data_IF_435924584938
#
_entry.id   IF_435924584938
#
_cell.length_a   1.000
_cell.length_b   1.000
_cell.length_c   1.000
_cell.angle_alpha   90.00
_cell.angle_beta   90.00
_cell.angle_gamma   90.00
#
_symmetry.space_group_name_H-M   'P 1'
#
loop_
_entity.id
_entity.type
_entity.pdbx_description
1 polymer ?
#
# COMPACT_ATOMS: atom_id res chain seq x y z
N UNK A 1 -8.58 22.75 -1.18
CA UNK A 1 -7.27 22.85 -1.55
C UNK A 1 -6.90 22.04 -2.09
N UNK A 2 -6.15 21.72 -3.19
CA UNK A 2 -5.67 20.85 -3.78
C UNK A 2 -4.42 20.97 -4.20
N UNK A 3 -3.06 19.95 -4.15
CA UNK A 3 -1.94 20.31 -4.28
C UNK A 3 -1.62 18.84 -4.03
N UNK A 4 -0.15 19.15 -4.29
CA UNK A 4 0.87 17.95 -4.37
C UNK A 4 2.22 18.59 -3.84
N UNK A 5 2.50 17.77 -2.86
CA UNK A 5 3.16 18.37 -1.61
C UNK A 5 3.30 19.64 -1.22
N UNK A 6 1.78 20.39 -1.25
CA UNK A 6 2.10 21.69 -0.54
C UNK A 6 1.84 21.53 0.70
N UNK A 7 1.42 20.68 1.46
CA UNK A 7 0.77 21.20 2.79
C UNK A 7 1.81 21.02 3.46
N UNK A 8 3.28 20.87 3.34
CA UNK A 8 4.06 20.85 3.54
C UNK A 8 5.48 22.23 3.21
N UNK A 9 5.07 22.59 1.84
CA UNK A 9 6.21 23.10 0.98
C UNK A 9 5.01 24.61 0.46
N UNK A 10 4.28 24.51 -0.30
CA UNK A 10 3.11 25.72 -0.87
C UNK A 10 2.83 26.15 0.40
N UNK A 11 1.85 25.92 1.29
CA UNK A 11 1.07 26.40 2.02
C UNK A 11 1.68 27.23 3.14
N UNK A 12 2.49 26.53 4.21
CA UNK A 12 3.69 27.54 4.62
C UNK A 12 4.07 28.43 3.90
N UNK A 13 4.86 28.72 3.25
CA UNK A 13 5.33 29.42 2.13
C UNK A 13 4.38 30.40 1.89
N UNK A 14 3.22 30.49 1.43
CA UNK A 14 1.66 31.04 0.93
C UNK A 14 1.68 32.08 2.56
N UNK A 15 1.54 31.42 4.09
CA UNK A 15 1.28 31.90 4.97
C UNK A 15 2.36 32.95 5.50
N UNK A 16 3.31 32.50 5.32
CA UNK A 16 4.43 33.27 5.60
C UNK A 16 4.72 34.99 4.80
N UNK A 17 4.39 34.87 3.50
CA UNK A 17 3.97 35.30 2.31
C UNK A 17 2.77 36.55 2.90
N UNK A 18 1.54 35.84 3.03
CA UNK A 18 0.74 36.54 3.78
C UNK A 18 0.73 37.31 4.82
N UNK A 19 1.54 36.57 5.98
CA UNK A 19 2.10 37.59 7.16
C UNK A 19 2.89 38.79 7.29
N UNK A 20 3.92 38.64 5.98
CA UNK A 20 4.80 39.33 5.48
C UNK A 20 3.71 40.76 5.27
N UNK A 21 3.10 40.90 4.65
CA UNK A 21 2.47 41.71 3.43
C UNK A 21 1.13 41.91 4.64
N UNK A 22 0.95 41.54 5.55
CA UNK A 22 -0.27 41.84 6.66
C UNK A 22 -1.32 41.58 5.96
N UNK A 23 -1.36 40.58 5.03
CA UNK A 23 -2.64 40.00 4.67
C UNK A 23 -3.17 39.28 5.29
N UNK A 24 -4.68 38.81 5.60
CA UNK A 24 -5.31 37.63 5.77
C UNK A 24 -5.24 36.34 5.15
N UNK A 25 -4.94 35.74 5.75
CA UNK A 25 -4.94 34.23 5.37
C UNK A 25 -5.68 32.99 5.80
N UNK A 26 -6.74 33.57 5.96
CA UNK A 26 -7.64 32.42 6.38
C UNK A 26 -8.22 31.81 5.07
N UNK A 27 -8.03 32.09 3.75
CA UNK A 27 -8.64 31.60 2.47
C UNK A 27 -7.27 30.01 2.79
N UNK A 28 -6.48 30.34 3.49
CA UNK A 28 -5.88 28.57 3.50
C UNK A 28 -6.13 27.78 4.20
N UNK A 29 -7.38 28.21 5.01
CA UNK A 29 -7.87 27.16 6.53
C UNK A 29 -9.26 26.68 5.62
N UNK A 30 -8.66 25.61 4.76
CA UNK A 30 -9.92 25.43 3.85
C UNK A 30 -9.64 23.69 3.79
N UNK A 31 -10.49 22.98 3.63
CA UNK A 31 -10.44 21.32 3.55
C UNK A 31 -9.09 21.50 2.31
N UNK A 32 -8.26 20.38 2.89
CA UNK A 32 -6.88 20.01 1.93
C UNK A 32 -6.33 18.79 1.66
N UNK A 33 -6.47 18.61 0.34
CA UNK A 33 -5.98 17.41 -0.25
C UNK A 33 -4.69 17.83 -0.68
N UNK A 34 -3.70 16.78 -0.22
CA UNK A 34 -2.41 16.69 -0.95
C UNK A 34 -2.33 15.25 -1.90
N UNK A 35 -2.39 15.46 -2.62
CA UNK A 35 -2.03 14.13 -3.51
C UNK A 35 -0.74 13.35 -3.31
N UNK A 36 0.57 14.09 -2.96
CA UNK A 36 1.53 13.95 -3.03
C UNK A 36 1.60 12.71 -1.95
N UNK A 37 1.15 12.37 -0.96
CA UNK A 37 0.85 11.62 0.15
C UNK A 37 -0.31 10.40 -0.64
N UNK A 38 -1.26 10.57 -1.10
CA UNK A 38 -2.14 9.61 -1.70
C UNK A 38 -1.29 8.72 -2.36
N UNK A 39 -0.98 9.23 -3.78
CA UNK A 39 0.07 8.93 -4.44
C UNK A 39 0.99 7.99 -4.16
N UNK A 40 1.92 8.31 -3.17
CA UNK A 40 3.06 7.58 -2.66
C UNK A 40 1.94 6.19 -1.79
N UNK A 41 0.66 6.18 -1.52
CA UNK A 41 0.28 4.98 -0.87
C UNK A 41 -0.29 4.03 -1.86
N UNK A 42 -0.60 4.44 -2.84
CA UNK A 42 -1.19 3.67 -4.22
C UNK A 42 0.05 2.90 -4.83
N UNK A 43 0.64 3.87 -5.30
CA UNK A 43 1.78 3.83 -6.28
C UNK A 43 3.48 3.53 -6.23
N UNK A 44 3.88 3.49 -4.86
CA UNK A 44 5.29 3.62 -4.54
C UNK A 44 5.21 2.16 -4.70
N UNK A 45 4.74 1.47 -4.61
CA UNK A 45 5.35 -0.10 -4.32
C UNK A 45 5.78 -0.65 -5.99
N UNK A 46 4.62 -0.17 -7.14
CA UNK A 46 5.18 -0.30 -8.66
C UNK A 46 6.23 0.36 -9.02
N UNK A 47 6.21 2.05 -8.35
CA UNK A 47 7.11 2.89 -9.05
C UNK A 47 7.80 3.68 -8.39
N UNK A 48 8.50 3.16 -6.82
CA UNK A 48 9.28 3.51 -6.21
C UNK A 48 9.79 5.60 -5.60
N UNK A 49 9.23 6.00 -7.25
CA UNK A 49 9.51 7.43 -7.07
C UNK A 49 7.96 7.45 -7.20
N UNK A 50 7.42 8.62 -6.53
CA UNK A 50 5.93 9.16 -7.23
C UNK A 50 5.98 11.10 -6.79
N UNK A 51 6.90 11.64 -7.85
CA UNK A 51 7.04 12.56 -7.85
C UNK A 51 5.84 13.01 -9.35
N UNK A 52 5.53 14.32 -9.44
CA UNK A 52 4.17 14.71 -10.47
C UNK A 52 4.93 14.06 -12.12
N UNK A 53 5.94 14.16 -12.66
CA UNK A 53 6.45 14.46 -13.83
C UNK A 53 6.21 12.28 -13.83
N UNK A 54 6.46 11.66 -13.03
CA UNK A 54 6.37 10.06 -12.59
C UNK A 54 5.16 9.89 -12.77
N UNK A 55 4.36 10.91 -12.09
CA UNK A 55 2.87 10.01 -12.46
C UNK A 55 1.49 10.45 -13.63
N UNK A 56 2.48 11.61 -13.90
CA UNK A 56 1.81 11.31 -15.57
C UNK A 56 2.32 11.11 -16.32
N UNK A 57 3.82 10.12 -16.42
CA UNK A 57 4.05 9.56 -17.42
C UNK A 57 3.30 8.31 -16.89
N UNK A 58 3.66 7.51 -16.11
CA UNK A 58 3.11 6.22 -15.65
C UNK A 58 1.11 5.96 -14.98
N UNK A 59 1.01 6.49 -14.86
CA UNK A 59 -0.31 6.53 -13.86
C UNK A 59 -1.68 7.44 -15.26
N UNK A 60 -1.13 8.66 -15.81
CA UNK A 60 -1.69 9.06 -17.05
C UNK A 60 -1.79 9.43 -18.54
N UNK A 61 -0.34 8.33 -18.82
CA UNK A 61 0.07 8.40 -19.80
C UNK A 61 0.15 9.74 -20.71
N UNK A 62 0.62 10.56 -20.23
CA UNK A 62 1.39 12.14 -20.68
C UNK A 62 2.52 12.20 -20.54
N UNK A 63 3.28 12.27 -21.27
CA UNK A 63 5.05 11.72 -21.49
C UNK A 63 5.20 14.24 -21.26
N UNK A 64 6.12 13.99 -20.68
CA UNK A 64 6.98 15.53 -20.65
C UNK A 64 7.94 15.24 -21.52
N UNK A 65 7.83 16.55 -22.71
CA UNK A 65 8.68 17.06 -23.81
C UNK A 65 9.54 18.17 -23.08
N UNK A 66 10.76 18.24 -23.12
CA UNK A 66 11.40 19.61 -22.22
C UNK A 66 11.46 20.47 -21.57
N UNK A 67 11.24 19.35 -20.50
CA UNK A 67 10.62 19.72 -19.19
C UNK A 67 11.78 20.82 -18.70
N UNK A 68 11.16 22.00 -17.70
CA UNK A 68 12.19 22.47 -17.38
C UNK A 68 12.66 21.96 -15.96
N UNK A 69 13.97 21.74 -15.42
CA UNK A 69 14.20 21.31 -14.15
C UNK A 69 14.11 22.38 -13.04
N UNK A 70 13.48 21.60 -12.10
CA UNK A 70 12.69 22.50 -11.20
C UNK A 70 13.46 23.31 -10.68
N UNK A 71 14.68 22.85 -10.26
CA UNK A 71 15.70 23.47 -9.93
C UNK A 71 16.56 24.77 -10.51
N UNK A 72 16.04 25.06 -11.53
CA UNK A 72 16.47 26.10 -12.58
C UNK A 72 15.31 27.38 -12.48
N UNK A 73 14.12 27.14 -12.32
CA UNK A 73 12.99 27.70 -12.29
C UNK A 73 13.43 29.18 -11.11
N UNK A 74 14.33 28.91 -10.25
CA UNK A 74 14.42 29.90 -9.23
C UNK A 74 16.11 31.21 -10.12
N UNK A 75 16.11 30.43 -10.68
CA UNK A 75 17.37 31.49 -11.46
C UNK A 75 16.68 32.12 -12.90
N UNK A 76 15.72 31.15 -13.41
CA UNK A 76 15.13 32.10 -14.52
C UNK A 76 14.34 33.29 -13.94
N UNK A 77 13.82 32.95 -12.51
CA UNK A 77 13.30 34.10 -12.12
C UNK A 77 14.14 34.96 -11.46
N UNK A 78 15.43 35.27 -10.92
CA UNK A 78 16.43 36.12 -10.70
C UNK A 78 17.05 36.69 -11.89
N UNK A 79 17.07 35.89 -13.46
CA UNK A 79 17.46 36.77 -14.65
C UNK A 79 15.92 37.50 -15.46
N UNK A 80 15.14 36.91 -15.05
CA UNK A 80 14.06 38.23 -14.93
C UNK A 80 14.02 39.44 -13.88
N UNK A 81 14.32 38.95 -13.10
CA UNK A 81 14.45 40.34 -11.74
C UNK A 81 15.58 41.41 -12.30
N UNK A 82 16.70 40.91 -12.91
CA UNK A 82 17.37 41.65 -13.49
C UNK A 82 17.55 42.09 -14.94
N UNK A 83 16.64 41.52 -15.83
CA UNK A 83 16.90 42.43 -17.03
C UNK A 83 15.66 43.04 -17.39
N UNK A 84 14.22 42.41 -16.17
CA UNK A 84 12.84 42.54 -17.14
C UNK A 84 12.24 42.15 -18.08
N UNK A 85 12.86 41.03 -18.59
CA UNK A 85 12.63 40.33 -19.84
C UNK A 85 11.58 38.70 -19.37
N UNK A 86 10.64 39.15 -19.51
CA UNK A 86 9.15 37.91 -19.60
C UNK A 86 9.25 36.88 -19.67
N UNK A 87 9.91 36.63 -21.22
CA UNK A 87 10.06 35.49 -22.40
C UNK A 87 10.35 34.56 -21.31
N UNK A 88 11.85 35.23 -19.91
CA UNK A 88 12.45 33.88 -19.43
C UNK A 88 11.34 33.49 -18.75
N UNK A 89 9.88 33.58 -18.15
CA UNK A 89 9.51 32.88 -17.50
C UNK A 89 8.12 32.10 -18.28
N UNK A 90 8.48 31.78 -19.55
CA UNK A 90 7.09 31.35 -20.20
C UNK A 90 7.23 30.00 -19.95
N UNK A 91 8.30 29.10 -20.18
CA UNK A 91 8.69 28.03 -19.80
C UNK A 91 7.70 27.30 -18.36
N UNK A 92 8.24 28.49 -17.50
CA UNK A 92 8.19 28.33 -15.97
C UNK A 92 6.43 28.45 -15.64
N UNK A 93 5.77 29.41 -16.67
CA UNK A 93 4.47 29.33 -16.56
C UNK A 93 3.28 28.35 -17.15
N UNK A 94 3.99 27.72 -18.24
CA UNK A 94 4.02 26.69 -18.84
C UNK A 94 3.87 25.35 -18.31
N UNK A 95 4.95 25.23 -17.89
CA UNK A 95 5.14 24.13 -16.78
C UNK A 95 4.43 24.03 -15.39
N UNK A 96 3.61 25.21 -14.51
CA UNK A 96 3.19 25.48 -13.51
C UNK A 96 1.34 25.11 -14.21
N UNK A 97 1.12 25.84 -15.31
CA UNK A 97 -0.19 25.56 -16.13
C UNK A 97 -0.42 23.52 -16.40
N UNK A 98 0.31 23.20 -16.94
CA UNK A 98 0.50 21.96 -17.19
C UNK A 98 0.71 21.18 -15.74
N UNK A 99 0.96 21.43 -14.85
CA UNK A 99 1.28 20.70 -13.23
C UNK A 99 -0.07 21.03 -12.82
N UNK A 100 -0.55 22.14 -12.67
CA UNK A 100 -2.24 22.69 -12.02
C UNK A 100 -3.19 21.62 -12.86
N UNK A 101 -3.35 21.24 -14.22
CA UNK A 101 -4.59 20.59 -14.32
C UNK A 101 -4.18 19.03 -14.71
N UNK A 102 -3.22 18.57 -14.83
CA UNK A 102 -2.62 17.22 -14.12
C UNK A 102 -2.82 17.18 -12.52
N UNK A 103 -2.71 18.19 -11.87
CA UNK A 103 -3.60 17.42 -10.75
C UNK A 103 -4.71 17.42 -10.51
N UNK A 104 -5.62 18.16 -11.16
CA UNK A 104 -7.04 17.79 -11.79
C UNK A 104 -7.25 16.43 -12.55
N UNK A 105 -6.58 15.84 -13.07
CA UNK A 105 -6.30 14.20 -13.75
C UNK A 105 -6.04 13.50 -12.91
N UNK A 106 -5.31 13.87 -12.38
CA UNK A 106 -4.29 12.76 -11.20
C UNK A 106 -5.61 12.66 -10.17
N UNK A 107 -6.32 13.40 -9.66
CA UNK A 107 -7.38 13.31 -8.69
C UNK A 107 -8.49 12.38 -9.09
N UNK A 108 -8.72 12.78 -9.81
CA UNK A 108 -9.60 11.97 -11.11
C UNK A 108 -9.38 10.55 -11.25
N UNK A 109 -8.56 10.33 -11.81
CA UNK A 109 -8.20 9.14 -11.77
C UNK A 109 -7.59 8.13 -10.61
N UNK A 110 -7.68 9.11 -9.60
CA UNK A 110 -7.16 8.47 -8.27
C UNK A 110 -9.06 7.80 -7.97
N UNK A 111 -9.39 8.35 -8.07
CA UNK A 111 -11.18 8.98 -7.73
C UNK A 111 -11.88 7.54 -8.27
N UNK A 112 -11.52 7.05 -9.80
CA UNK A 112 -12.39 6.20 -10.03
C UNK A 112 -11.42 4.75 -9.68
N UNK A 113 -9.87 4.72 -9.99
CA UNK A 113 -9.53 3.73 -9.24
C UNK A 113 -9.81 3.09 -8.10
N UNK A 114 -10.48 3.82 -6.84
CA UNK A 114 -11.23 3.49 -5.65
C UNK A 114 -12.15 3.00 -5.76
N UNK A 115 -13.05 3.76 -7.01
CA UNK A 115 -14.83 3.46 -7.55
C UNK A 115 -14.78 2.23 -7.85
N UNK A 116 -13.85 1.58 -8.42
CA UNK A 116 -13.71 0.67 -9.54
C UNK A 116 -12.14 -0.19 -9.57
N UNK A 117 -11.73 -0.72 -8.36
CA UNK A 117 -10.77 -1.39 -8.17
C UNK A 117 -10.40 -2.30 -9.42
N UNK A 118 -11.64 -3.19 -9.99
CA UNK A 118 -11.52 -4.39 -11.03
C UNK A 118 -10.95 -3.14 -12.02
N UNK A 119 -10.94 -2.28 -12.32
CA UNK A 119 -10.13 -1.77 -13.74
C UNK A 119 -8.85 -1.45 -13.30
N UNK A 120 -8.38 -1.50 -12.55
CA UNK A 120 -7.11 -1.55 -12.07
C UNK A 120 -6.10 -2.16 -12.56
N UNK A 121 -5.27 -1.29 -13.46
CA UNK A 121 -4.45 -2.54 -14.54
C UNK A 121 -3.08 -3.43 -13.68
N UNK A 122 -3.07 -2.44 -12.82
CA UNK A 122 -1.13 -2.98 -11.68
C UNK A 122 -1.68 -3.55 -10.55
N UNK A 123 -1.28 -4.85 -10.04
CA UNK A 123 -1.49 -5.81 -8.81
C UNK A 123 -1.10 -5.20 -7.54
N UNK A 124 0.31 -4.04 -7.16
CA UNK A 124 0.90 -3.31 -7.06
C UNK A 124 0.10 -2.73 -6.49
N UNK A 125 -0.78 -1.43 -7.11
CA UNK A 125 -1.58 -0.90 -6.93
C UNK A 125 -2.94 -1.06 -6.20
N UNK A 126 -3.54 -1.87 -7.09
CA UNK A 126 -4.47 -2.77 -6.28
C UNK A 126 -4.32 -2.89 -4.68
N UNK A 127 -3.47 -4.05 -4.31
CA UNK A 127 -2.91 -4.38 -3.34
C UNK A 127 -2.64 -3.14 -2.55
N UNK A 128 -1.60 -2.16 -2.87
CA UNK A 128 -1.67 -0.81 -2.22
C UNK A 128 -2.54 -0.06 -1.75
N UNK A 129 -3.83 0.06 -2.65
CA UNK A 129 -5.45 0.58 -2.20
C UNK A 129 -5.72 -0.05 -1.03
N UNK A 130 -5.64 -1.65 -1.18
CA UNK A 130 -6.40 -2.50 -0.23
C UNK A 130 -5.71 -2.30 1.41
N UNK A 131 -4.34 -1.94 1.36
CA UNK A 131 -3.48 -1.43 2.41
C UNK A 131 -3.89 -0.23 2.97
N UNK A 132 -4.04 0.53 1.88
CA UNK A 132 -4.58 1.57 2.38
C UNK A 132 -5.85 1.97 3.02
N UNK A 133 -6.88 1.35 2.33
CA UNK A 133 -8.22 1.29 2.71
C UNK A 133 -8.49 0.53 4.03
N UNK A 134 -7.27 -0.55 4.77
CA UNK A 134 -7.83 -1.32 5.83
C UNK A 134 -7.32 -0.37 6.68
N UNK A 135 -6.27 0.62 6.59
CA UNK A 135 -5.44 1.76 7.92
C UNK A 135 -6.78 2.88 7.87
N UNK A 136 -7.61 3.02 6.82
CA UNK A 136 -8.97 3.77 7.27
C UNK A 136 -9.95 3.54 7.89
N UNK A 137 -9.88 2.16 8.29
CA UNK A 137 -10.99 1.44 8.59
C UNK A 137 -11.79 1.14 7.49
N UNK A 138 -12.21 1.56 6.22
CA UNK A 138 -12.65 0.70 5.18
C UNK A 138 -12.58 -0.58 4.88
N UNK A 139 -12.82 -1.46 5.74
CA UNK A 139 -12.73 -2.65 5.62
C UNK A 139 -13.02 -3.39 4.68
N UNK A 140 -14.83 -3.56 4.27
CA UNK A 140 -15.15 -4.23 2.97
C UNK A 140 -14.35 -3.62 1.73
N UNK A 141 -14.13 -2.81 1.59
CA UNK A 141 -13.65 -2.10 0.32
C UNK A 141 -12.05 -2.67 0.25
N UNK A 142 -11.45 -2.61 1.08
CA UNK A 142 -10.20 -2.95 1.26
C UNK A 142 -10.24 -4.35 1.12
N UNK A 143 -11.07 -5.69 1.60
CA UNK A 143 -11.02 -6.95 1.32
C UNK A 143 -11.60 -7.35 -0.03
N UNK A 144 -12.20 -6.22 -0.86
CA UNK A 144 -12.55 -6.36 -1.84
C UNK A 144 -11.26 -6.68 -2.64
N UNK A 145 -10.16 -5.07 -2.76
CA UNK A 145 -9.32 -5.09 -3.29
C UNK A 145 -8.30 -6.07 -3.17
N UNK A 146 -8.11 -6.97 -1.86
CA UNK A 146 -7.28 -7.84 -1.59
C UNK A 146 -8.10 -8.92 -2.40
N UNK A 147 -9.31 -9.54 -2.52
CA UNK A 147 -9.65 -10.55 -3.65
C UNK A 147 -9.43 -10.63 -4.99
N UNK A 148 -9.19 -9.26 -5.28
CA UNK A 148 -8.58 -8.54 -6.57
C UNK A 148 -7.46 -9.38 -7.21
N UNK A 149 -6.57 -9.41 -6.08
CA UNK A 149 -4.56 -9.96 -6.21
C UNK A 149 -4.56 -11.05 -7.30
N UNK A 150 -3.79 -10.91 -7.66
CA UNK A 150 -3.48 -11.67 -8.69
C UNK A 150 -1.75 -11.74 -8.98
N UNK A 151 -1.30 -12.59 -9.49
CA UNK A 151 0.38 -12.78 -9.89
C UNK A 151 0.88 -13.09 -8.47
N UNK A 152 1.85 -12.09 -8.46
CA UNK A 152 2.76 -12.62 -7.62
C UNK A 152 2.47 -11.89 -5.86
N UNK A 153 1.49 -10.98 -6.18
CA UNK A 153 0.77 -10.29 -5.00
C UNK A 153 -0.39 -11.06 -4.54
N UNK A 154 -0.98 -12.63 -5.16
CA UNK A 154 -2.07 -13.10 -4.94
C UNK A 154 -2.00 -13.49 -3.25
N UNK A 155 -0.76 -14.46 -2.96
CA UNK A 155 -0.64 -14.62 -1.83
C UNK A 155 -0.24 -13.71 -0.64
N UNK A 156 -0.15 -12.58 -0.89
CA UNK A 156 -0.08 -11.73 -0.21
C UNK A 156 -1.46 -11.19 0.73
N UNK A 157 -2.12 -10.66 -0.54
CA UNK A 157 -3.28 -10.83 -0.88
C UNK A 157 -4.67 -11.54 -0.08
N UNK A 158 -4.30 -12.58 -0.40
CA UNK A 158 -5.10 -13.84 0.88
C UNK A 158 -5.00 -13.45 1.76
N UNK A 159 -3.43 -13.51 2.39
CA UNK A 159 -3.04 -12.98 3.68
C UNK A 159 -3.93 -12.31 4.51
N UNK A 160 -3.86 -11.03 3.47
CA UNK A 160 -4.36 -9.60 4.20
C UNK A 160 -5.88 -10.06 4.68
N UNK A 161 -6.46 -11.01 3.64
CA UNK A 161 -7.81 -11.09 3.45
C UNK A 161 -8.16 -12.10 5.04
N UNK A 162 -7.95 -13.13 4.84
CA UNK A 162 -7.59 -13.47 5.87
C UNK A 162 -7.56 -13.49 7.48
N UNK A 163 -6.56 -12.16 7.30
CA UNK A 163 -6.09 -11.62 8.70
C UNK A 163 -7.25 -10.71 8.92
N UNK A 164 -7.55 -10.25 7.92
CA UNK A 164 -8.95 -9.01 8.02
C UNK A 164 -10.01 -9.70 8.34
N UNK A 165 -10.88 -11.04 7.81
CA UNK A 165 -11.76 -11.50 8.32
C UNK A 165 -11.63 -12.37 9.82
N UNK A 166 -10.63 -13.01 10.06
CA UNK A 166 -10.31 -13.41 11.57
C UNK A 166 -10.26 -12.24 12.48
N UNK A 167 -9.60 -10.58 11.96
CA UNK A 167 -10.26 -9.24 13.29
C UNK A 167 -11.05 -9.42 13.28
N UNK A 168 -12.24 -9.48 12.12
CA UNK A 168 -13.57 -8.89 11.97
C UNK A 168 -14.98 -10.08 12.85
N UNK A 169 -13.92 -10.97 12.99
CA UNK A 169 -14.10 -12.31 14.13
C UNK A 169 -15.65 -13.03 12.96
N UNK A 170 -14.80 -13.11 11.75
CA UNK A 170 -15.54 -14.00 10.26
C UNK A 170 -14.37 -14.96 10.79
N UNK A 171 -14.65 -15.64 11.04
CA UNK A 171 -13.44 -16.95 11.08
C UNK A 171 -13.81 -17.57 10.04
N UNK A 172 -14.81 -18.52 10.12
CA UNK A 172 -15.33 -19.33 8.89
C UNK A 172 -14.42 -18.78 7.65
N UNK A 173 -14.60 -17.68 7.46
CA UNK A 173 -14.19 -17.01 5.89
C UNK A 173 -12.50 -17.08 5.89
N UNK A 174 -12.29 -16.32 7.15
CA UNK A 174 -10.78 -16.79 7.56
C UNK A 174 -10.05 -18.35 6.96
N UNK A 175 -10.99 -18.70 7.39
CA UNK A 175 -10.66 -20.97 7.44
C UNK A 175 -10.34 -20.85 6.09
N UNK A 176 -11.84 -20.59 5.13
CA UNK A 176 -11.63 -20.94 4.00
C UNK A 176 -10.89 -19.97 2.76
N UNK A 177 -10.36 -19.03 3.34
CA UNK A 177 -9.47 -17.99 2.62
C UNK A 177 -7.99 -19.13 2.88
N UNK A 178 -7.41 -19.86 4.26
CA UNK A 178 -6.29 -20.38 4.42
C UNK A 178 -6.26 -21.42 3.51
N UNK A 179 -7.46 -22.52 3.55
CA UNK A 179 -7.66 -23.73 3.02
C UNK A 179 -7.39 -23.38 1.36
N UNK A 180 -7.56 -22.23 0.60
CA UNK A 180 -7.60 -21.84 -0.54
C UNK A 180 -5.84 -21.62 -0.23
N UNK A 181 -5.38 -20.96 0.16
CA UNK A 181 -4.31 -20.72 0.28
C UNK A 181 -2.91 -22.03 -0.33
N UNK A 182 -3.53 -22.92 0.93
CA UNK A 182 -2.85 -24.38 0.97
C UNK A 182 -3.43 -25.05 -0.04
N UNK A 183 -4.40 -25.32 -0.86
CA UNK A 183 -4.93 -26.20 -2.19
C UNK A 183 -4.16 -25.51 -3.35
N UNK A 184 -3.61 -24.20 -3.10
CA UNK A 184 -2.79 -23.36 -4.23
C UNK A 184 -1.44 -23.27 -3.85
N UNK A 185 -0.69 -23.79 -2.58
CA UNK A 185 0.37 -24.06 -2.59
C UNK A 185 1.31 -22.95 -2.23
N UNK A 186 0.06 -22.00 -1.54
CA UNK A 186 0.64 -20.54 -1.34
C UNK A 186 0.86 -20.21 -0.10
N UNK A 187 1.58 -19.16 0.12
CA UNK A 187 1.86 -18.51 1.44
C UNK A 187 2.90 -19.05 2.89
N UNK A 188 3.53 -20.48 2.08
CA UNK A 188 4.20 -21.43 2.79
C UNK A 188 3.40 -21.68 3.92
N UNK A 189 4.47 -21.54 5.38
CA UNK A 189 3.81 -22.04 6.82
C UNK A 189 2.82 -21.56 6.93
N UNK A 190 2.83 -20.31 6.76
CA UNK A 190 1.41 -19.69 7.41
C UNK A 190 0.02 -19.80 7.88
N UNK A 191 -0.30 -20.13 5.94
CA UNK A 191 -1.59 -20.79 6.23
C UNK A 191 -2.29 -21.71 7.47
N UNK A 192 -1.13 -23.13 7.43
CA UNK A 192 -1.04 -24.25 7.96
C UNK A 192 -1.10 -23.69 9.75
N UNK A 193 0.01 -22.86 10.24
CA UNK A 193 0.30 -22.39 11.04
C UNK A 193 -0.90 -21.55 11.71
N UNK A 194 -1.56 -20.95 10.71
CA UNK A 194 -2.88 -20.20 11.24
C UNK A 194 -4.41 -20.94 11.45
N UNK A 195 -4.64 -22.11 10.62
CA UNK A 195 -5.23 -23.33 11.00
C UNK A 195 -5.02 -24.00 11.84
N UNK A 196 -3.72 -24.57 12.25
CA UNK A 196 -3.55 -25.21 13.66
C UNK A 196 -4.03 -24.03 15.08
N UNK A 197 -3.84 -22.97 14.68
CA UNK A 197 -4.68 -22.19 15.62
C UNK A 197 -6.00 -22.16 15.81
N UNK A 198 -6.11 -22.22 14.56
CA UNK A 198 -7.76 -21.97 14.79
C UNK A 198 -8.61 -23.27 15.60
N UNK A 199 -7.97 -24.52 14.95
CA UNK A 199 -8.31 -25.60 15.71
C UNK A 199 -7.95 -26.01 16.89
N UNK A 200 -6.81 -25.43 17.36
CA UNK A 200 -6.68 -25.41 18.80
C UNK A 200 -7.49 -24.82 19.57
N UNK A 201 -7.71 -23.69 19.48
CA UNK A 201 -8.12 -22.59 20.09
C UNK A 201 -9.50 -22.09 20.54
N UNK A 202 -10.33 -22.44 19.14
CA UNK A 202 -11.95 -22.32 18.68
C UNK A 202 -12.60 -23.76 18.87
N UNK A 203 -12.14 -24.56 17.94
CA UNK A 203 -13.13 -26.08 17.55
C UNK A 203 -12.46 -26.64 19.06
N UNK A 204 -11.19 -26.77 19.58
CA UNK A 204 -10.23 -27.68 20.26
C UNK A 204 -10.16 -28.85 20.06
N UNK A 205 -10.06 -28.50 18.46
CA UNK A 205 -9.84 -30.23 17.54
C UNK A 205 -8.47 -30.45 17.48
N UNK A 206 -7.71 -30.81 18.92
CA UNK A 206 -6.29 -31.26 18.91
C UNK A 206 -5.55 -32.16 17.99
N UNK A 207 -6.47 -32.81 17.33
CA UNK A 207 -6.15 -33.45 15.72
C UNK A 207 -5.72 -33.32 14.91
N UNK A 208 -6.72 -32.07 13.91
CA UNK A 208 -6.33 -30.96 12.98
C UNK A 208 -5.41 -30.57 13.66
N UNK A 209 -5.51 -29.83 14.58
CA UNK A 209 -4.29 -28.67 14.75
C UNK A 209 -2.72 -29.56 15.15
N UNK A 210 -2.69 -30.42 14.90
CA UNK A 210 -1.52 -31.79 14.81
C UNK A 210 -1.13 -31.71 13.68
N UNK A 211 -2.18 -32.00 12.98
CA UNK A 211 -1.99 -32.71 11.30
C UNK A 211 -1.41 -31.43 10.84
N UNK A 212 -1.78 -30.04 10.99
CA UNK A 212 -1.80 -28.87 10.03
C UNK A 212 -0.10 -28.40 11.02
N UNK A 213 -0.14 -28.42 11.86
CA UNK A 213 1.28 -28.12 12.42
C UNK A 213 2.56 -29.28 11.87
N UNK A 214 2.28 -30.52 11.69
CA UNK A 214 3.05 -31.31 10.83
C UNK A 214 3.45 -30.86 9.45
N UNK A 215 2.44 -30.82 8.75
CA UNK A 215 2.30 -30.14 7.47
C UNK A 215 3.21 -29.07 7.31
N UNK A 216 2.67 -28.06 8.44
CA UNK A 216 3.79 -27.09 8.62
C UNK A 216 5.75 -27.46 8.60
N UNK A 217 5.61 -28.66 9.72
CA UNK A 217 7.24 -28.35 9.72
C UNK A 217 7.26 -28.72 8.64
N UNK A 218 7.06 -30.24 7.58
CA UNK A 218 7.42 -30.41 6.56
C UNK A 218 7.93 -29.67 5.15
N UNK A 219 6.90 -28.51 5.32
CA UNK A 219 7.46 -27.56 4.38
C UNK A 219 8.22 -26.67 5.23
N UNK A 220 8.59 -26.52 6.36
CA UNK A 220 9.79 -25.33 6.80
C UNK A 220 10.83 -26.25 7.20
N UNK A 221 11.22 -27.84 6.98
CA UNK A 221 12.43 -28.54 6.27
C UNK A 221 12.91 -28.79 4.67
N UNK A 222 11.92 -28.28 4.20
CA UNK A 222 12.49 -28.45 2.74
C UNK A 222 13.75 -27.85 2.69
N UNK A 223 14.97 -28.29 2.27
CA UNK A 223 16.08 -27.00 2.27
C UNK A 223 15.75 -26.04 1.63
N UNK A 224 16.49 -24.66 1.87
CA UNK A 224 16.61 -23.63 1.40
C UNK A 224 17.87 -23.66 1.50
N UNK A 225 17.93 -22.79 -0.07
CA UNK A 225 19.47 -22.43 -0.09
C UNK A 225 20.03 -21.51 0.35
N UNK A 226 19.60 -20.99 1.97
CA UNK A 226 20.07 -20.30 2.71
C UNK A 226 19.35 -20.44 3.74
N UNK A 227 20.47 -21.24 5.12
CA UNK A 227 20.57 -21.39 6.82
C UNK A 227 20.22 -20.03 7.26
N UNK A 228 18.76 -19.60 6.83
CA UNK A 228 18.49 -17.89 7.97
C UNK A 228 18.27 -18.56 9.12
N UNK A 229 18.93 -17.56 10.24
CA UNK A 229 17.79 -17.59 11.43
C UNK A 229 16.69 -17.78 11.68
N UNK A 230 16.30 -17.07 10.84
CA UNK A 230 14.32 -16.93 10.91
C UNK A 230 13.85 -18.29 10.86
N UNK A 231 14.38 -19.24 9.92
CA UNK A 231 13.93 -20.57 9.79
C UNK A 231 14.29 -21.41 11.08
N UNK A 232 15.54 -21.08 11.05
CA UNK A 232 15.44 -22.25 12.78
C UNK A 232 14.68 -21.35 13.97
N UNK A 233 14.41 -20.61 13.77
CA UNK A 233 13.50 -19.94 15.16
C UNK A 233 12.00 -20.70 14.60
N UNK A 234 11.76 -20.21 13.36
CA UNK A 234 10.40 -20.91 13.06
C UNK A 234 10.38 -22.26 13.32
N UNK A 235 11.44 -23.30 12.67
CA UNK A 235 11.03 -25.02 13.32
C UNK A 235 11.26 -24.79 14.49
N UNK A 236 11.50 -24.42 15.44
CA UNK A 236 11.55 -24.44 16.71
C UNK A 236 10.18 -24.31 17.02
N UNK A 237 9.78 -23.22 17.16
CA UNK A 237 8.76 -22.75 17.40
C UNK A 237 7.73 -23.74 16.98
N UNK A 238 7.47 -24.66 15.30
CA UNK A 238 6.51 -25.38 15.21
C UNK A 238 6.89 -26.42 15.72
N UNK A 239 8.01 -27.02 16.38
CA UNK A 239 8.29 -28.04 17.21
C UNK A 239 7.91 -27.68 18.61
N UNK A 240 7.82 -26.73 19.22
CA UNK A 240 7.06 -26.69 20.65
C UNK A 240 5.79 -26.51 20.28
N UNK A 241 5.21 -26.08 19.41
CA UNK A 241 3.59 -26.08 19.33
C UNK A 241 3.49 -27.49 18.89
N UNK A 242 3.75 -28.29 18.34
CA UNK A 242 3.72 -30.41 18.24
C UNK A 242 3.79 -30.99 19.23
N UNK A 243 4.61 -30.53 20.46
CA UNK A 243 4.90 -30.76 21.50
C UNK A 243 3.30 -30.49 22.57
N UNK A 244 3.29 -29.70 22.72
CA UNK A 244 1.99 -28.57 23.08
C UNK A 244 0.95 -29.73 22.91
N UNK A 245 0.66 -29.55 21.73
CA UNK A 245 -0.65 -30.39 21.20
C UNK A 245 -0.96 -31.50 21.24
N UNK A 246 0.00 -32.56 21.00
CA UNK A 246 0.35 -33.71 21.50
C UNK A 246 0.32 -34.03 23.23
N UNK A 247 0.40 -33.43 23.91
CA UNK A 247 0.23 -33.13 25.65
C UNK A 247 -1.41 -33.31 25.62
N UNK A 248 -2.18 -32.35 24.53
CA UNK A 248 -3.67 -31.84 24.74
C UNK A 248 -4.12 -32.63 24.07
N UNK A 249 -3.72 -33.19 23.31
CA UNK A 249 -4.62 -34.27 22.36
C UNK A 249 -4.67 -35.32 23.32
N UNK A 250 -3.40 -36.37 23.89
CA UNK A 250 -3.28 -37.17 24.87
C UNK A 250 -4.31 -36.94 25.86
N UNK A 251 -4.65 -35.62 26.76
CA UNK A 251 -5.26 -35.66 27.73
C UNK A 251 -6.74 -35.45 27.47
N UNK A 252 -6.92 -35.41 26.25
CA UNK A 252 -8.68 -35.22 25.49
C UNK A 252 -9.24 -36.49 25.11
N UNK A 253 -8.41 -37.66 25.03
CA UNK A 253 -8.51 -39.16 25.06
C UNK A 253 -9.05 -39.88 26.24
#
# INVERSE_FOLDING_TARGET
ICTFNGRTFDVPLLRDRFLMNRMDDSCLDKPHIDLLHIARRVFKLRLQRCNLGKLEEAVLGIPRFDDLPGAQVPQRFFDYLKTGKFDLLTDVLEHNAQDVASLCVLLTAMVEMYRAPENVRHDEDVFSMGVALERFQHVPEARKCYQLTSGNLHAQGQERLAQSYRRGGERDEAVKVWLGMIARHEGGTKPYIELAKHYEHYERDYESALDMTRRAMALSAEPSLFDLPSVQEEQNALQYRYDRLKKKAAKNR
#
